data_IF_710463015366
#
_entry.id   IF_710463015366
#
_cell.length_a   1.000
_cell.length_b   1.000
_cell.length_c   1.000
_cell.angle_alpha   90.00
_cell.angle_beta   90.00
_cell.angle_gamma   90.00
#
_symmetry.space_group_name_H-M   'P 1'
#
loop_
_entity.id
_entity.type
_entity.pdbx_description
1 polymer ?
#
# COMPACT_ATOMS: atom_id res chain seq x y z
N UNK A 1 -18.55 37.92 65.34
CA UNK A 1 -18.68 37.30 64.36
C UNK A 1 -19.71 36.34 63.22
N UNK A 2 -18.99 36.75 62.36
CA UNK A 2 -19.79 36.23 61.38
C UNK A 2 -19.55 34.99 60.14
N UNK A 3 -20.71 34.46 60.70
CA UNK A 3 -20.67 32.68 60.02
C UNK A 3 -20.59 32.90 58.61
N UNK A 4 -19.66 32.22 57.86
CA UNK A 4 -20.43 32.16 56.59
C UNK A 4 -20.30 30.53 56.31
N UNK A 5 -21.58 30.38 55.55
CA UNK A 5 -22.29 29.12 55.73
C UNK A 5 -21.13 28.90 53.69
N UNK A 6 -20.54 27.90 53.98
CA UNK A 6 -20.02 27.64 52.24
C UNK A 6 -21.49 26.24 52.16
N UNK A 7 -21.80 27.09 51.12
CA UNK A 7 -23.20 26.00 50.20
C UNK A 7 -22.25 25.09 49.32
N UNK A 8 -21.87 23.61 49.30
CA UNK A 8 -20.86 22.68 48.56
C UNK A 8 -22.56 22.13 47.72
N UNK A 9 -22.24 22.66 46.21
CA UNK A 9 -22.92 22.70 45.33
C UNK A 9 -22.24 21.45 44.39
N UNK A 10 -23.05 20.09 44.61
CA UNK A 10 -22.40 18.60 43.94
C UNK A 10 -22.86 18.86 42.83
N UNK A 11 -22.42 19.09 41.54
CA UNK A 11 -22.67 19.23 40.25
C UNK A 11 -22.42 17.06 39.86
N UNK A 12 -23.59 17.03 39.98
CA UNK A 12 -23.47 15.83 39.24
C UNK A 12 -23.23 15.61 37.70
N UNK A 13 -21.44 15.46 37.27
CA UNK A 13 -21.62 14.84 35.97
C UNK A 13 -22.01 13.67 35.46
N UNK A 14 -23.61 13.56 35.17
CA UNK A 14 -23.69 12.10 34.06
C UNK A 14 -22.83 12.17 33.67
N UNK A 15 -22.26 11.40 33.32
CA UNK A 15 -21.08 10.88 32.27
C UNK A 15 -22.33 9.82 31.52
N UNK A 16 -22.76 10.60 30.50
CA UNK A 16 -23.54 9.86 29.46
C UNK A 16 -22.54 8.18 28.68
N UNK A 17 -22.39 7.49 28.83
CA UNK A 17 -21.72 6.22 28.57
C UNK A 17 -22.41 6.56 26.90
N UNK A 18 -21.68 7.18 26.08
CA UNK A 18 -22.15 7.26 24.53
C UNK A 18 -22.35 5.64 23.95
N UNK A 19 -23.56 4.73 24.63
CA UNK A 19 -23.63 3.00 24.36
C UNK A 19 -23.52 3.23 22.58
N UNK A 20 -22.52 2.80 21.61
CA UNK A 20 -22.24 2.57 20.37
C UNK A 20 -23.68 2.48 19.96
N UNK A 21 -24.26 3.10 19.15
CA UNK A 21 -25.76 3.05 18.36
C UNK A 21 -25.30 1.49 17.91
N UNK A 22 -26.36 0.44 18.37
CA UNK A 22 -26.51 -0.68 17.59
C UNK A 22 -26.98 -0.87 16.66
N UNK A 23 -26.39 -1.13 14.81
CA UNK A 23 -26.48 -0.79 14.20
C UNK A 23 -28.39 -1.30 13.35
N UNK A 24 -28.67 -0.59 12.99
CA UNK A 24 -30.24 -0.65 12.64
C UNK A 24 -30.98 -2.18 11.86
N UNK A 25 -30.04 -2.31 10.94
CA UNK A 25 -30.29 -3.42 10.45
C UNK A 25 -30.01 -4.87 11.27
N UNK A 26 -29.57 -4.93 12.62
CA UNK A 26 -29.49 -6.43 13.37
C UNK A 26 -30.41 -7.17 13.09
N UNK A 27 -31.72 -6.47 13.53
CA UNK A 27 -32.84 -7.25 13.84
C UNK A 27 -33.35 -7.74 12.29
N UNK A 28 -33.08 -7.35 11.09
CA UNK A 28 -33.63 -8.11 10.22
C UNK A 28 -32.71 -9.07 9.94
N UNK A 29 -31.37 -9.13 10.03
CA UNK A 29 -30.07 -10.00 9.46
C UNK A 29 -30.33 -11.37 10.68
N UNK A 30 -30.87 -11.11 11.95
CA UNK A 30 -31.51 -12.13 13.10
C UNK A 30 -32.40 -12.92 12.32
N UNK A 31 -33.52 -12.27 11.83
CA UNK A 31 -34.72 -12.84 11.15
C UNK A 31 -34.56 -13.79 9.93
N UNK A 32 -33.82 -12.95 8.77
CA UNK A 32 -33.57 -13.04 7.48
C UNK A 32 -32.06 -13.93 7.67
N UNK A 33 -31.55 -14.08 8.23
CA UNK A 33 -30.21 -13.94 7.88
C UNK A 33 -29.54 -13.21 6.97
N UNK A 34 -28.25 -13.66 6.46
CA UNK A 34 -26.48 -12.46 5.76
C UNK A 34 -27.11 -13.06 4.56
N UNK A 35 -27.18 -12.53 3.29
CA UNK A 35 -27.40 -13.62 1.96
C UNK A 35 -26.49 -12.64 1.00
N UNK A 36 -25.35 -11.71 1.53
CA UNK A 36 -24.69 -10.94 0.62
C UNK A 36 -24.94 -9.49 0.80
N UNK A 37 -24.41 -8.82 -0.28
CA UNK A 37 -24.72 -7.44 -0.59
C UNK A 37 -26.37 -7.08 -0.80
N UNK A 38 -27.40 -8.52 -0.99
CA UNK A 38 -29.04 -7.65 -1.18
C UNK A 38 -29.42 -7.41 -0.01
N UNK A 39 -28.68 -7.96 1.34
CA UNK A 39 -29.03 -8.16 2.63
C UNK A 39 -28.84 -6.42 2.97
N UNK A 40 -27.79 -6.12 2.48
CA UNK A 40 -27.70 -4.36 3.23
C UNK A 40 -28.45 -3.51 2.14
N UNK A 41 -28.83 -3.82 1.03
CA UNK A 41 -29.96 -2.84 0.33
C UNK A 41 -31.46 -3.44 0.03
N UNK A 42 -31.79 -3.92 1.20
CA UNK A 42 -33.17 -4.48 1.74
C UNK A 42 -33.51 -3.55 2.27
N UNK A 43 -35.05 -3.29 2.12
CA UNK A 43 -35.90 -2.54 2.87
C UNK A 43 -35.77 -1.23 2.75
N UNK A 44 -34.56 -0.62 1.87
CA UNK A 44 -34.25 0.51 1.49
C UNK A 44 -33.01 1.02 2.59
N UNK A 45 -32.07 0.31 3.10
CA UNK A 45 -31.20 0.51 3.91
C UNK A 45 -29.93 1.08 3.45
N UNK A 46 -29.75 0.27 2.50
CA UNK A 46 -28.29 1.18 1.60
C UNK A 46 -28.45 0.80 0.19
N UNK A 47 -29.37 1.42 -0.69
CA UNK A 47 -30.00 1.17 -1.98
C UNK A 47 -28.41 1.71 -2.77
N UNK A 48 -28.12 0.82 -3.62
CA UNK A 48 -27.84 1.15 -4.79
C UNK A 48 -26.08 1.12 -4.23
N UNK A 49 -25.69 0.63 -3.22
CA UNK A 49 -24.42 0.90 -2.47
C UNK A 49 -23.03 -0.43 -3.34
N UNK A 50 -23.93 -1.58 -3.90
CA UNK A 50 -23.20 -2.53 -4.22
C UNK A 50 -22.72 -2.19 -6.06
N UNK A 51 -23.77 -1.44 -6.69
CA UNK A 51 -23.75 -0.59 -7.85
C UNK A 51 -22.09 0.38 -8.04
N UNK A 52 -22.19 1.21 -6.52
CA UNK A 52 -21.51 1.94 -6.56
C UNK A 52 -20.10 2.09 -6.29
N UNK A 53 -20.18 0.42 -5.48
CA UNK A 53 -18.27 -0.39 -5.18
C UNK A 53 -17.74 -0.40 -6.43
N UNK A 54 -18.97 -1.17 -7.64
CA UNK A 54 -17.97 -1.71 -8.30
C UNK A 54 -17.23 -0.24 -8.61
N UNK A 55 -17.44 0.63 -9.31
CA UNK A 55 -16.53 1.71 -9.71
C UNK A 55 -15.29 2.00 -8.71
N UNK A 56 -15.32 1.52 -8.04
CA UNK A 56 -13.90 1.67 -6.86
C UNK A 56 -12.78 1.41 -7.29
N UNK A 57 -11.84 1.78 -7.18
CA UNK A 57 -10.40 1.33 -7.54
C UNK A 57 -10.30 -0.36 -6.32
N UNK A 58 -11.24 -0.70 -5.31
CA UNK A 58 -11.17 -1.59 -4.40
C UNK A 58 -11.51 -2.73 -5.41
N UNK A 59 -12.35 -2.37 -6.33
CA UNK A 59 -12.70 -3.71 -6.86
C UNK A 59 -12.32 -3.62 -8.39
N UNK A 60 -12.15 -2.58 -8.88
CA UNK A 60 -11.09 -2.03 -10.39
C UNK A 60 -9.87 -2.92 -10.48
N UNK A 61 -9.50 -2.58 -9.13
CA UNK A 61 -7.59 -2.60 -9.13
C UNK A 61 -7.02 -1.80 -10.26
N UNK A 62 -7.79 -0.82 -10.39
CA UNK A 62 -7.34 -0.48 -12.01
C UNK A 62 -8.10 1.69 -11.63
N UNK A 63 -7.53 2.52 -12.23
CA UNK A 63 -8.06 3.66 -12.53
C UNK A 63 -6.40 4.44 -13.60
N UNK A 64 -7.41 5.49 -14.24
CA UNK A 64 -6.14 6.28 -15.11
C UNK A 64 -5.07 6.45 -14.48
N UNK A 65 -3.71 6.28 -15.01
CA UNK A 65 -2.63 7.03 -14.66
C UNK A 65 -1.97 8.46 -14.98
N UNK A 66 -2.51 9.08 -14.92
CA UNK A 66 -2.08 10.66 -15.42
C UNK A 66 -1.49 10.92 -15.52
N UNK A 67 -0.41 10.27 -14.01
CA UNK A 67 0.74 10.81 -13.71
C UNK A 67 1.90 9.94 -14.11
N UNK A 68 1.51 8.94 -14.96
CA UNK A 68 2.35 8.28 -15.04
C UNK A 68 3.00 8.16 -16.51
N UNK A 69 4.63 8.28 -16.71
CA UNK A 69 5.15 7.67 -18.25
C UNK A 69 4.71 7.12 -19.27
N UNK A 70 4.58 6.95 -20.17
CA UNK A 70 4.44 5.82 -21.37
C UNK A 70 3.25 4.62 -21.07
N UNK A 71 1.93 5.59 -20.40
CA UNK A 71 0.61 5.15 -20.68
C UNK A 71 0.28 6.18 -21.09
N UNK A 72 -0.98 5.31 -21.91
CA UNK A 72 -1.91 5.55 -23.00
C UNK A 72 -3.35 6.69 -21.90
N UNK A 73 -3.07 7.85 -22.33
CA UNK A 73 -4.10 8.71 -21.70
C UNK A 73 -5.44 8.44 -21.66
N UNK A 74 -6.24 8.63 -20.75
CA UNK A 74 -7.51 7.99 -20.34
C UNK A 74 -8.25 6.36 -20.41
N UNK A 75 -6.57 5.67 -20.43
CA UNK A 75 -6.44 3.97 -20.70
C UNK A 75 -6.56 3.41 -19.08
N UNK A 76 -7.18 2.56 -18.60
CA UNK A 76 -7.31 2.53 -16.95
C UNK A 76 -6.17 1.04 -16.71
N UNK A 77 -5.16 1.60 -16.36
CA UNK A 77 -4.38 0.82 -15.76
C UNK A 77 -4.21 0.15 -14.00
N UNK A 78 -3.81 -0.25 -13.62
CA UNK A 78 -3.80 -1.44 -12.36
C UNK A 78 -3.48 -2.65 -12.77
N UNK A 79 -3.91 -4.06 -11.64
CA UNK A 79 -3.02 -4.84 -11.48
C UNK A 79 -3.30 -5.63 -12.49
N UNK A 80 -4.43 -5.81 -13.41
CA UNK A 80 -4.51 -6.58 -15.13
C UNK A 80 -3.75 -5.85 -16.04
N UNK A 81 -3.19 -5.22 -16.18
CA UNK A 81 -2.88 -4.63 -17.44
C UNK A 81 -1.51 -3.24 -17.11
N UNK A 82 -1.18 -3.49 -15.90
CA UNK A 82 0.29 -2.40 -15.31
C UNK A 82 1.33 -3.27 -16.62
N UNK A 83 2.12 -1.91 -17.39
CA UNK A 83 3.18 -2.37 -18.22
C UNK A 83 4.22 -1.93 -17.18
N UNK A 84 5.16 -2.65 -17.89
CA UNK A 84 6.95 -2.67 -16.95
C UNK A 84 7.19 -3.13 -15.24
N UNK A 85 6.05 -3.87 -15.00
CA UNK A 85 6.30 -4.59 -14.04
C UNK A 85 6.74 -5.74 -13.76
N UNK A 86 7.62 -6.30 -12.69
CA UNK A 86 7.82 -7.62 -12.69
C UNK A 86 7.11 -8.26 -11.97
N UNK A 87 6.14 -7.40 -11.14
CA UNK A 87 4.91 -8.17 -10.50
C UNK A 87 3.67 -7.67 -11.44
N UNK A 88 4.09 -8.35 -12.95
CA UNK A 88 3.13 -8.24 -13.68
C UNK A 88 1.62 -7.77 -13.82
N UNK A 89 1.19 -7.15 -14.53
CA UNK A 89 0.00 -6.41 -14.48
C UNK A 89 -0.68 -7.04 -15.97
N UNK A 90 -1.04 -8.27 -15.77
CA UNK A 90 -1.77 -8.71 -16.61
C UNK A 90 -2.56 -10.01 -16.58
N UNK A 91 -3.83 -10.34 -16.70
CA UNK A 91 -4.90 -11.16 -16.60
C UNK A 91 -4.65 -12.23 -15.96
N UNK A 92 -3.50 -13.07 -16.34
CA UNK A 92 -2.83 -14.56 -16.43
C UNK A 92 -2.00 -14.31 -15.04
N UNK A 93 -1.50 -13.91 -14.71
CA UNK A 93 -0.14 -13.57 -13.82
C UNK A 93 -1.04 -13.18 -12.75
N UNK A 94 -2.22 -11.85 -12.44
CA UNK A 94 -2.68 -11.84 -11.42
C UNK A 94 -3.70 -12.44 -11.01
N UNK A 95 -4.45 -12.93 -11.45
CA UNK A 95 -5.78 -14.10 -11.27
C UNK A 95 -4.82 -14.92 -10.53
N UNK A 96 -6.09 -15.34 -9.34
CA UNK A 96 -6.13 -16.48 -8.28
C UNK A 96 -6.34 -17.90 -9.28
N UNK A 97 -4.76 -18.98 -8.67
CA UNK A 97 -5.00 -20.12 -9.74
C UNK A 97 -4.25 -21.06 -8.44
N UNK A 98 -4.99 -22.12 -8.81
CA UNK A 98 -3.99 -23.62 -8.49
C UNK A 98 -2.87 -23.79 -9.30
N UNK A 99 -2.33 -23.80 -8.25
CA UNK A 99 -0.44 -24.59 -8.51
C UNK A 99 -0.87 -25.79 -8.65
N UNK A 100 -0.19 -26.47 -10.00
CA UNK A 100 -0.11 -28.23 -10.18
C UNK A 100 0.81 -28.30 -8.74
N UNK A 101 0.11 -29.92 -8.50
CA UNK A 101 0.93 -30.56 -6.90
C UNK A 101 2.50 -30.42 -6.94
N UNK A 102 2.99 -30.23 -6.59
CA UNK A 102 4.58 -30.35 -5.92
C UNK A 102 4.87 -31.50 -6.16
N UNK A 103 6.04 -32.02 -6.90
CA UNK A 103 6.44 -33.23 -7.41
C UNK A 103 6.71 -34.01 -6.29
N UNK A 104 7.07 -33.19 -5.17
CA UNK A 104 8.00 -33.66 -4.32
C UNK A 104 6.95 -34.17 -2.51
N UNK A 105 6.16 -33.03 -2.63
CA UNK A 105 4.93 -33.34 -1.81
C UNK A 105 3.28 -33.58 -1.94
N UNK A 106 3.33 -33.67 -3.34
CA UNK A 106 1.88 -33.45 -3.75
C UNK A 106 1.00 -32.98 -3.04
N UNK A 107 1.47 -31.56 -2.44
CA UNK A 107 0.61 -31.10 -2.31
C UNK A 107 0.17 -29.72 -3.60
N UNK A 108 -1.00 -29.57 -2.95
CA UNK A 108 -1.26 -27.88 -4.17
C UNK A 108 -1.87 -26.80 -3.30
N UNK A 109 -1.19 -25.46 -3.91
CA UNK A 109 -0.97 -24.45 -3.17
C UNK A 109 -1.90 -23.72 -4.21
N UNK A 110 -2.43 -22.56 -3.75
CA UNK A 110 -2.94 -21.37 -4.49
C UNK A 110 -2.48 -20.47 -4.32
N UNK A 111 -2.42 -19.25 -5.75
CA UNK A 111 -1.39 -18.46 -5.37
C UNK A 111 -2.35 -17.34 -6.54
N UNK A 112 -1.77 -15.97 -6.30
CA UNK A 112 -2.39 -14.44 -6.95
C UNK A 112 -2.53 -13.35 -6.15
N UNK A 113 -2.14 -12.53 -7.35
CA UNK A 113 -1.95 -10.69 -6.37
C UNK A 113 -3.55 -10.85 -6.40
N UNK A 114 -4.74 -11.15 -6.78
CA UNK A 114 -6.17 -10.69 -6.69
C UNK A 114 -6.45 -11.30 -5.23
N UNK A 115 -5.86 -12.54 -4.17
CA UNK A 115 -6.35 -12.73 -2.39
C UNK A 115 -6.77 -11.56 -2.08
N UNK A 116 -6.34 -10.25 -2.66
CA UNK A 116 -6.65 -8.92 -1.68
C UNK A 116 -8.10 -8.39 -1.98
N UNK A 117 -8.72 -8.68 -3.24
CA UNK A 117 -9.94 -8.27 -3.83
C UNK A 117 -10.80 -8.81 -3.27
N UNK A 118 -11.91 -7.62 -2.47
CA UNK A 118 -12.91 -7.74 -2.27
C UNK A 118 -14.11 -8.83 -2.72
N UNK A 119 -13.93 -9.21 -3.36
CA UNK A 119 -15.03 -10.46 -3.60
C UNK A 119 -14.43 -12.12 -3.61
N UNK A 120 -16.16 -12.59 -4.01
CA UNK A 120 -15.73 -13.76 -4.03
C UNK A 120 -14.75 -14.99 -5.53
N UNK A 121 -15.26 -13.92 -6.60
CA UNK A 121 -14.58 -14.41 -7.67
C UNK A 121 -13.62 -13.47 -8.22
N UNK A 122 -12.28 -14.25 -8.04
CA UNK A 122 -11.09 -13.27 -8.50
C UNK A 122 -10.77 -12.90 -9.86
N UNK A 123 -11.63 -13.81 -11.20
CA UNK A 123 -10.91 -13.30 -12.24
C UNK A 123 -12.08 -12.42 -12.77
N UNK A 124 -13.16 -11.71 -11.86
CA UNK A 124 -14.00 -10.70 -12.16
C UNK A 124 -13.45 -9.39 -11.69
N UNK A 125 -12.42 -8.87 -11.39
CA UNK A 125 -11.72 -8.01 -11.25
C UNK A 125 -12.27 -7.30 -12.27
N UNK A 126 -13.12 -5.78 -11.83
CA UNK A 126 -13.23 -5.05 -12.72
C UNK A 126 -14.55 -5.15 -13.69
N UNK A 127 -15.38 -6.14 -13.22
CA UNK A 127 -16.55 -6.65 -14.02
C UNK A 127 -17.36 -6.10 -12.99
N UNK A 128 -18.78 -5.97 -13.94
CA UNK A 128 -20.34 -5.15 -13.44
C UNK A 128 -21.19 -5.89 -14.37
N UNK A 129 -22.51 -5.62 -13.61
CA UNK A 129 -23.53 -6.47 -13.20
C UNK A 129 -24.29 -6.84 -12.23
N UNK A 130 -25.49 -7.71 -12.18
CA UNK A 130 -25.92 -8.24 -10.67
C UNK A 130 -24.76 -9.35 -10.18
N UNK A 131 -24.33 -10.00 -11.03
CA UNK A 131 -23.52 -11.07 -10.95
C UNK A 131 -21.76 -10.21 -9.71
N UNK A 132 -21.58 -9.27 -10.25
CA UNK A 132 -20.44 -8.40 -9.94
C UNK A 132 -21.02 -8.01 -8.36
N UNK A 133 -22.16 -7.25 -8.48
CA UNK A 133 -22.82 -6.98 -7.10
C UNK A 133 -22.87 -8.03 -5.97
N UNK A 134 -23.26 -9.39 -7.05
CA UNK A 134 -23.58 -10.43 -5.30
C UNK A 134 -22.11 -10.76 -5.09
N UNK A 135 -21.16 -10.67 -5.53
CA UNK A 135 -20.05 -11.12 -5.52
C UNK A 135 -19.07 -10.55 -4.72
N UNK A 136 -19.87 -8.95 -4.07
CA UNK A 136 -18.68 -8.37 -3.14
C UNK A 136 -19.28 -8.57 -1.99
N UNK A 137 -17.94 -8.68 -1.25
CA UNK A 137 -17.46 -8.88 0.54
C UNK A 137 -17.50 -8.17 1.13
N UNK A 138 -19.04 -7.21 1.74
CA UNK A 138 -19.32 -5.98 2.29
C UNK A 138 -18.03 -5.93 3.68
N UNK A 139 -18.63 -7.44 4.06
CA UNK A 139 -18.40 -7.81 5.40
C UNK A 139 -16.73 -7.53 5.71
N UNK A 140 -15.67 -7.90 4.56
CA UNK A 140 -14.49 -8.21 4.67
C UNK A 140 -13.69 -6.55 5.56
N UNK A 141 -14.67 -5.41 4.58
CA UNK A 141 -14.45 -4.28 5.30
C UNK A 141 -15.21 -3.52 6.97
N UNK A 142 -16.41 -3.93 6.50
CA UNK A 142 -16.90 -3.30 7.52
C UNK A 142 -17.39 -4.09 8.47
N UNK A 143 -17.39 -5.50 8.90
CA UNK A 143 -17.12 -6.44 9.97
C UNK A 143 -15.73 -6.71 11.28
N UNK A 144 -15.65 -5.77 12.04
CA UNK A 144 -15.01 -6.03 12.89
C UNK A 144 -14.84 -8.08 13.38
N UNK A 145 -15.66 -8.50 13.60
CA UNK A 145 -15.61 -9.58 13.80
C UNK A 145 -15.68 -10.60 12.41
N UNK A 146 -15.17 -10.40 11.73
CA UNK A 146 -15.03 -11.23 10.14
C UNK A 146 -14.16 -12.35 10.71
N UNK A 147 -14.31 -13.41 9.96
CA UNK A 147 -13.28 -14.80 10.40
C UNK A 147 -12.32 -14.62 9.26
N UNK A 148 -11.54 -14.07 9.33
CA UNK A 148 -10.49 -14.15 7.93
C UNK A 148 -9.56 -15.50 8.09
N UNK A 149 -9.58 -16.01 8.48
CA UNK A 149 -9.39 -17.64 8.25
C UNK A 149 -10.39 -18.42 7.03
N UNK A 150 -12.00 -17.93 7.19
CA UNK A 150 -12.57 -18.26 6.32
C UNK A 150 -12.28 -17.68 4.63
N UNK A 151 -11.30 -16.68 5.11
CA UNK A 151 -11.12 -15.68 3.71
C UNK A 151 -10.16 -17.12 2.96
N UNK A 152 -10.00 -17.75 2.26
CA UNK A 152 -9.26 -18.77 1.42
C UNK A 152 -9.35 -19.16 -0.17
N UNK A 153 -8.68 -19.49 -0.71
CA UNK A 153 -8.76 -19.60 -2.29
C UNK A 153 -9.66 -21.09 -1.62
N UNK A 154 -10.72 -21.50 -2.88
CA UNK A 154 -10.89 -22.69 -2.78
C UNK A 154 -11.53 -23.57 -4.41
N UNK A 155 -11.98 -24.48 -5.13
CA UNK A 155 -12.79 -24.80 -6.02
C UNK A 155 -13.98 -24.91 -5.45
N UNK A 156 -14.86 -23.97 -6.34
CA UNK A 156 -16.10 -24.25 -6.03
C UNK A 156 -16.69 -25.37 -6.96
N UNK A 157 -18.11 -25.65 -7.26
CA UNK A 157 -18.83 -26.80 -7.96
C UNK A 157 -18.73 -27.22 -8.69
N UNK A 158 -17.73 -25.97 -9.81
CA UNK A 158 -17.80 -26.10 -11.44
C UNK A 158 -16.44 -25.62 -11.61
N UNK A 159 -15.76 -26.11 -10.61
CA UNK A 159 -14.22 -26.20 -10.43
C UNK A 159 -13.01 -24.81 -10.85
N UNK A 160 -14.24 -23.89 -10.76
CA UNK A 160 -13.51 -22.46 -10.29
C UNK A 160 -12.79 -22.00 -8.73
N UNK A 161 -11.51 -21.71 -9.49
CA UNK A 161 -11.05 -21.26 -8.13
C UNK A 161 -11.72 -19.91 -7.35
N UNK A 162 -12.26 -19.68 -6.50
CA UNK A 162 -12.96 -18.97 -5.33
C UNK A 162 -12.12 -18.26 -4.08
N UNK A 163 -12.99 -17.32 -3.61
CA UNK A 163 -12.61 -16.98 -2.35
C UNK A 163 -13.24 -17.15 -1.40
N UNK A 164 -13.26 -17.66 -0.45
CA UNK A 164 -14.18 -18.01 0.64
C UNK A 164 -14.30 -16.74 1.41
N UNK A 165 -15.34 -16.18 1.54
CA UNK A 165 -16.28 -15.24 2.24
C UNK A 165 -16.81 -15.45 3.89
N UNK A 166 -16.32 -14.99 4.77
CA UNK A 166 -17.66 -15.07 6.37
C UNK A 166 -18.51 -14.79 6.10
N UNK A 167 -19.93 -14.99 5.56
CA UNK A 167 -21.18 -14.92 5.22
C UNK A 167 -22.14 -15.22 7.06
N UNK A 168 -21.56 -15.68 8.73
CA UNK A 168 -21.83 -15.45 9.31
C UNK A 168 -22.71 -14.33 9.74
N UNK A 169 -24.00 -14.96 10.45
CA UNK A 169 -24.90 -13.73 10.73
C UNK A 169 -24.21 -13.32 11.83
N UNK A 170 -23.12 -14.09 12.61
CA UNK A 170 -22.30 -13.20 13.89
C UNK A 170 -21.43 -11.91 12.71
N UNK A 171 -20.63 -11.95 11.72
CA UNK A 171 -20.70 -11.01 11.21
C UNK A 171 -21.00 -9.57 10.40
N UNK A 172 -22.20 -10.26 10.29
CA UNK A 172 -23.25 -9.68 9.88
C UNK A 172 -23.56 -8.51 11.08
N UNK A 173 -23.93 -8.81 11.54
CA UNK A 173 -24.22 -8.23 12.86
C UNK A 173 -23.19 -7.40 13.48
N UNK A 174 -22.47 -7.08 13.27
CA UNK A 174 -21.15 -6.57 13.76
C UNK A 174 -20.37 -5.33 12.84
N UNK A 175 -21.49 -5.50 11.86
CA UNK A 175 -21.12 -3.96 10.87
C UNK A 175 -21.29 -3.02 11.90
N UNK A 176 -19.68 -1.82 10.44
CA UNK A 176 -19.73 -1.18 11.48
C UNK A 176 -18.70 -0.23 10.48
N UNK A 177 -17.98 1.31 10.86
CA UNK A 177 -17.08 1.96 10.36
C UNK A 177 -15.54 0.65 10.20
N UNK A 178 -15.12 0.55 9.15
CA UNK A 178 -13.95 -0.06 9.02
C UNK A 178 -12.97 0.07 10.49
N UNK A 179 -12.59 -0.65 10.63
CA UNK A 179 -11.06 -0.37 11.57
C UNK A 179 -9.94 -0.99 10.94
N UNK A 180 -8.72 -0.96 11.82
CA UNK A 180 -7.25 -0.82 11.63
C UNK A 180 -7.20 -2.41 11.06
N UNK A 181 -7.51 -3.71 11.30
CA UNK A 181 -7.93 -5.26 11.22
C UNK A 181 -8.24 -5.31 9.98
N UNK A 182 -9.50 -4.74 9.89
CA UNK A 182 -10.06 -4.62 8.08
C UNK A 182 -9.47 -4.40 6.99
N UNK A 183 -8.83 -3.48 7.35
CA UNK A 183 -7.43 -2.78 6.36
C UNK A 183 -5.89 -3.16 6.10
N UNK A 184 -5.45 -4.03 7.15
CA UNK A 184 -4.45 -4.69 7.75
C UNK A 184 -4.01 -5.89 7.43
N UNK A 185 -5.61 -6.48 7.17
CA UNK A 185 -5.86 -7.86 6.59
C UNK A 185 -5.30 -7.99 5.32
N UNK A 186 -5.01 -7.12 4.60
CA UNK A 186 -4.90 -6.74 3.18
C UNK A 186 -3.88 -6.17 3.05
N UNK A 187 -3.13 -5.17 3.49
CA UNK A 187 -2.29 -3.69 3.51
C UNK A 187 -1.20 -4.42 4.09
N UNK A 188 -1.45 -4.82 5.40
CA UNK A 188 -0.24 -5.81 5.89
C UNK A 188 0.71 -7.00 4.97
N UNK A 189 0.09 -7.62 4.57
CA UNK A 189 0.80 -8.47 3.68
C UNK A 189 0.63 -8.11 2.06
N UNK A 190 0.65 -6.77 1.75
CA UNK A 190 0.93 -6.26 0.64
C UNK A 190 1.91 -6.64 -0.34
N UNK A 191 2.16 -6.91 -1.55
CA UNK A 191 3.47 -7.51 -2.01
C UNK A 191 4.41 -8.30 -1.24
N UNK A 192 4.00 -8.88 -0.11
CA UNK A 192 4.78 -9.71 0.78
C UNK A 192 5.47 -9.39 2.21
N UNK A 193 4.59 -8.49 2.57
CA UNK A 193 4.65 -8.03 3.93
C UNK A 193 5.29 -6.73 4.12
N UNK A 194 5.52 -6.36 4.97
CA UNK A 194 6.35 -5.35 6.04
C UNK A 194 7.80 -5.14 5.14
N UNK A 195 8.46 -6.33 4.93
CA UNK A 195 10.25 -6.09 4.48
C UNK A 195 10.08 -6.73 3.22
N UNK A 196 8.95 -6.58 2.35
CA UNK A 196 9.60 -6.51 1.21
C UNK A 196 9.17 -5.40 0.23
N UNK A 197 8.14 -5.00 -0.25
CA UNK A 197 7.43 -3.88 -1.25
C UNK A 197 6.60 -3.10 -0.34
N UNK A 198 5.32 -3.41 -0.61
CA UNK A 198 3.89 -2.80 -0.09
C UNK A 198 3.45 -2.46 1.08
N UNK A 199 3.58 -3.83 1.85
CA UNK A 199 3.11 -3.82 3.37
C UNK A 199 3.65 -3.04 4.28
N UNK A 200 3.65 -2.50 5.33
CA UNK A 200 3.74 -1.69 6.34
C UNK A 200 3.22 -2.60 7.79
N UNK A 201 3.27 -1.73 8.58
CA UNK A 201 2.54 -2.26 10.27
C UNK A 201 2.06 -1.05 10.70
N UNK A 202 0.70 -0.79 11.22
CA UNK A 202 0.25 0.03 11.73
C UNK A 202 -0.15 0.05 13.24
N UNK A 203 0.57 -0.04 13.99
CA UNK A 203 0.45 -0.25 15.85
C UNK A 203 1.48 0.73 16.16
N UNK A 204 0.63 1.01 17.52
CA UNK A 204 1.45 1.96 18.46
C UNK A 204 2.60 2.09 18.53
N UNK A 205 3.31 1.03 18.17
CA UNK A 205 4.71 1.28 18.29
C UNK A 205 5.56 1.91 17.45
N UNK A 206 4.40 1.72 16.20
CA UNK A 206 4.91 1.99 14.65
C UNK A 206 4.73 3.06 14.12
N UNK A 207 3.81 3.44 14.56
CA UNK A 207 3.51 4.85 13.74
C UNK A 207 2.42 5.77 15.16
N UNK A 208 3.12 7.15 14.94
CA UNK A 208 2.34 7.95 16.21
C UNK A 208 0.72 8.37 16.24
N UNK A 209 0.71 8.19 15.13
CA UNK A 209 -1.59 8.23 14.60
C UNK A 209 -2.11 7.17 15.59
N UNK A 210 -1.09 5.88 15.24
CA UNK A 210 -1.61 4.53 16.10
C UNK A 210 -1.96 4.51 16.98
N UNK A 211 -0.90 5.55 17.93
CA UNK A 211 -0.22 5.50 18.97
C UNK A 211 -1.62 6.45 19.85
N UNK A 212 -1.82 7.57 18.90
CA UNK A 212 -2.88 8.68 19.66
C UNK A 212 -4.67 7.67 19.00
N UNK A 213 -4.75 6.51 18.63
CA UNK A 213 -6.20 5.41 18.43
C UNK A 213 -6.30 6.12 17.19
N UNK A 214 -5.99 6.63 16.00
CA UNK A 214 -6.46 6.79 14.53
C UNK A 214 -6.33 5.61 14.44
N UNK A 215 -7.73 5.37 13.25
CA UNK A 215 -7.66 4.27 12.11
C UNK A 215 -7.50 4.55 11.01
N UNK A 216 -7.30 3.79 10.17
CA UNK A 216 -7.12 4.39 8.31
C UNK A 216 -7.82 4.94 7.78
N UNK A 217 -9.37 5.06 8.46
CA UNK A 217 -10.27 5.67 7.30
C UNK A 217 -10.59 7.45 8.06
N UNK A 218 -9.30 7.57 9.30
CA UNK A 218 -9.17 9.16 9.93
C UNK A 218 -8.46 10.24 8.74
N UNK A 219 -7.59 9.41 7.75
CA UNK A 219 -7.13 9.85 6.95
C UNK A 219 -7.35 9.44 5.57
N UNK A 220 -8.02 8.23 5.81
CA UNK A 220 -8.58 7.88 4.10
C UNK A 220 -9.79 7.95 3.87
N UNK A 221 -10.37 8.87 4.64
CA UNK A 221 -12.07 8.95 4.78
C UNK A 221 -12.77 8.67 3.26
N UNK A 222 -13.07 7.61 3.26
CA UNK A 222 -13.71 7.09 1.88
C UNK A 222 -15.19 8.36 1.62
N UNK A 223 -15.27 8.57 0.66
CA UNK A 223 -16.81 9.39 0.00
C UNK A 223 -17.46 8.34 -1.00
N UNK A 224 -18.25 7.94 -0.95
CA UNK A 224 -18.99 6.89 -1.97
C UNK A 224 -18.31 5.66 -2.03
N UNK A 225 -17.15 4.90 -1.12
CA UNK A 225 -16.34 4.37 -1.19
C UNK A 225 -15.40 4.09 -2.41
N UNK A 226 -15.17 5.74 -2.84
CA UNK A 226 -13.96 6.06 -2.87
C UNK A 226 -12.98 6.39 -1.84
N UNK A 227 -11.80 5.80 -1.77
CA UNK A 227 -10.59 5.90 -0.68
C UNK A 227 -9.66 6.90 -1.41
N UNK A 228 -8.85 7.83 -0.57
CA UNK A 228 -8.45 8.55 -1.03
C UNK A 228 -6.73 8.15 -0.79
N UNK A 229 -6.18 7.96 -1.52
CA UNK A 229 -4.50 7.79 -1.68
C UNK A 229 -3.47 8.85 -1.27
N UNK A 230 -2.69 8.41 -0.93
CA UNK A 230 -1.20 9.33 -0.81
C UNK A 230 -0.76 8.93 -2.41
N UNK A 231 0.70 10.02 -2.66
CA UNK A 231 1.68 9.73 -3.67
C UNK A 231 2.20 8.58 -3.35
N UNK A 232 2.16 7.39 -4.44
CA UNK A 232 3.66 6.60 -4.85
C UNK A 232 3.47 6.06 -5.84
N UNK A 233 4.77 6.50 -6.35
CA UNK A 233 5.39 5.96 -7.65
C UNK A 233 4.41 4.64 -8.01
N UNK A 234 4.75 4.09 -7.45
CA UNK A 234 4.09 2.01 -7.67
C UNK A 234 2.72 2.14 -7.01
N UNK A 235 1.67 2.92 -6.87
CA UNK A 235 0.31 2.87 -6.75
C UNK A 235 -0.03 3.79 -8.19
N UNK A 236 -0.43 3.21 -9.01
CA UNK A 236 -1.46 4.16 -9.96
C UNK A 236 -2.79 4.22 -10.06
N UNK A 237 -3.47 3.15 -9.88
CA UNK A 237 -4.47 2.84 -8.97
C UNK A 237 -5.41 3.93 -8.52
N UNK A 238 -5.86 4.78 -8.36
CA UNK A 238 -6.59 5.62 -7.22
C UNK A 238 -8.10 6.17 -7.75
N UNK A 239 -8.60 6.63 -6.85
CA UNK A 239 -9.75 7.27 -7.08
C UNK A 239 -9.80 8.77 -7.42
N UNK A 240 -8.40 9.34 -7.34
CA UNK A 240 -8.52 10.89 -8.12
C UNK A 240 -8.50 11.82 -6.61
N UNK A 241 -8.75 11.55 -5.60
CA UNK A 241 -8.82 12.04 -4.55
C UNK A 241 -7.45 11.44 -4.11
N UNK A 242 -6.54 12.66 -3.30
CA UNK A 242 -5.41 12.95 -2.66
C UNK A 242 -5.60 12.94 -1.16
N UNK A 243 -4.83 12.10 -0.23
CA UNK A 243 -4.47 13.09 1.16
C UNK A 243 -3.18 13.24 1.56
N UNK A 244 -2.72 14.58 2.21
CA UNK A 244 -1.57 14.68 2.39
C UNK A 244 -1.45 15.38 4.10
N UNK A 245 0.18 15.40 4.57
CA UNK A 245 -0.07 15.40 5.73
C UNK A 245 -0.76 17.16 6.14
N UNK A 246 -0.59 17.46 5.31
CA UNK A 246 -0.76 19.49 5.41
C UNK A 246 -2.72 19.33 5.63
N UNK A 247 -2.90 18.47 5.48
CA UNK A 247 -4.73 18.20 5.27
C UNK A 247 -5.26 18.59 7.14
N UNK A 248 -4.65 17.73 8.12
CA UNK A 248 -4.74 17.84 9.37
C UNK A 248 -3.27 18.65 9.82
N UNK A 249 -2.27 18.98 9.88
CA UNK A 249 -1.11 19.84 10.22
C UNK A 249 -0.77 21.21 9.91
N UNK A 250 -1.67 21.79 8.39
CA UNK A 250 -1.18 22.76 7.63
C UNK A 250 -0.06 22.76 7.16
N UNK A 251 0.46 23.76 6.51
CA UNK A 251 1.88 24.16 5.90
C UNK A 251 2.83 24.97 6.77
N UNK A 252 2.77 25.30 7.74
CA UNK A 252 4.15 25.53 8.78
C UNK A 252 3.65 25.18 10.03
N UNK A 253 3.76 23.46 10.10
CA UNK A 253 3.23 23.18 11.40
C UNK A 253 4.02 23.08 12.49
N UNK A 254 5.28 23.30 12.59
CA UNK A 254 6.61 23.64 13.51
C UNK A 254 6.61 25.07 14.11
N UNK A 255 7.02 25.05 15.41
CA UNK A 255 7.27 26.03 15.91
C UNK A 255 8.57 27.33 15.09
N UNK A 256 9.65 25.90 15.00
CA UNK A 256 10.94 26.24 14.27
C UNK A 256 10.41 26.57 12.78
N UNK A 257 10.80 28.43 12.63
CA UNK A 257 10.94 28.40 11.04
C UNK A 257 11.39 27.91 10.00
N UNK A 258 12.91 27.41 10.54
CA UNK A 258 14.24 26.52 9.51
C UNK A 258 12.93 25.45 9.30
N UNK A 259 12.83 25.04 10.12
CA UNK A 259 11.70 23.48 10.11
C UNK A 259 10.18 23.73 8.86
N UNK A 260 9.66 24.67 8.82
CA UNK A 260 8.84 25.46 8.06
C UNK A 260 9.32 25.56 6.66
N UNK A 261 10.45 25.88 6.46
CA UNK A 261 11.16 26.46 5.55
C UNK A 261 11.51 25.91 4.65
N UNK A 262 11.85 24.05 5.26
CA UNK A 262 12.25 22.98 4.98
C UNK A 262 10.87 22.10 4.01
N UNK A 263 9.96 22.48 4.47
CA UNK A 263 8.62 22.08 3.81
C UNK A 263 8.36 22.29 2.14
N UNK A 264 8.83 23.74 2.14
CA UNK A 264 8.76 23.93 0.74
C UNK A 264 9.47 22.74 -0.17
N UNK A 265 10.49 22.36 -0.04
CA UNK A 265 11.91 21.56 -0.83
C UNK A 265 11.87 19.73 -0.01
N UNK A 266 11.26 19.48 1.30
CA UNK A 266 11.46 18.35 2.06
C UNK A 266 10.35 17.84 2.21
N UNK A 267 9.89 16.81 1.59
CA UNK A 267 8.57 15.99 1.85
C UNK A 267 8.30 15.85 3.44
N UNK A 268 7.50 16.37 4.27
CA UNK A 268 6.82 15.84 5.80
C UNK A 268 8.15 14.19 6.16
N UNK A 269 7.76 13.46 5.24
CA UNK A 269 8.17 12.25 5.27
C UNK A 269 9.02 11.91 5.30
N UNK A 270 10.15 13.15 5.12
CA UNK A 270 11.60 12.89 5.21
C UNK A 270 12.39 12.69 6.22
N UNK A 271 11.96 13.50 7.10
CA UNK A 271 12.04 13.59 8.57
C UNK A 271 11.20 12.76 9.45
N UNK A 272 9.95 12.62 9.39
CA UNK A 272 9.29 11.71 9.83
C UNK A 272 9.06 10.29 9.60
N UNK A 273 9.68 9.83 8.31
CA UNK A 273 9.76 8.43 8.25
C UNK A 273 11.34 8.06 8.09
N UNK A 274 12.29 7.95 9.25
CA UNK A 274 13.38 8.14 9.04
C UNK A 274 13.86 6.60 8.62
N UNK A 275 13.02 5.33 8.59
CA UNK A 275 13.29 4.59 8.47
C UNK A 275 11.89 3.35 8.19
N UNK A 276 12.44 2.72 6.73
CA UNK A 276 11.12 1.96 5.93
C UNK A 276 11.39 0.59 6.78
N UNK A 277 10.53 -0.31 6.51
CA UNK A 277 10.51 -2.22 6.54
C UNK A 277 11.90 -2.22 5.36
N UNK A 278 12.26 -3.52 5.56
CA UNK A 278 13.52 -3.84 4.96
C UNK A 278 13.93 -3.79 3.40
N UNK A 279 15.10 -3.82 3.07
CA UNK A 279 15.67 -3.32 1.42
C UNK A 279 15.62 -5.10 0.94
N UNK A 280 15.24 -4.97 0.00
CA UNK A 280 14.87 -6.46 -0.86
C UNK A 280 15.73 -6.29 -2.42
N UNK A 281 16.26 -7.09 -2.39
CA UNK A 281 16.28 -8.15 -4.27
C UNK A 281 16.12 -9.02 -4.14
N UNK A 282 15.30 -9.34 -5.29
CA UNK A 282 15.30 -10.85 -5.82
C UNK A 282 15.97 -11.11 -7.28
N UNK A 283 16.11 -12.35 -7.73
CA UNK A 283 16.48 -12.96 -9.17
C UNK A 283 14.83 -13.41 -9.61
N UNK A 284 13.91 -13.33 -10.46
CA UNK A 284 12.95 -13.84 -10.89
C UNK A 284 13.43 -14.74 -12.18
N UNK A 285 14.77 -14.69 -12.46
CA UNK A 285 15.00 -15.75 -13.26
C UNK A 285 15.85 -17.12 -13.02
N UNK A 286 15.96 -16.80 -11.21
CA UNK A 286 16.00 -18.25 -10.68
C UNK A 286 15.38 -18.38 -10.07
N UNK A 287 14.75 -19.82 -9.43
CA UNK A 287 13.80 -19.94 -8.41
C UNK A 287 14.63 -21.34 -7.62
N UNK A 288 14.37 -21.14 -6.50
CA UNK A 288 15.08 -22.01 -5.05
C UNK A 288 13.43 -22.45 -4.54
N UNK A 289 13.79 -24.25 -4.81
CA UNK A 289 12.47 -25.06 -3.96
C UNK A 289 12.38 -24.75 -2.26
N UNK A 290 11.55 -24.11 -2.04
CA UNK A 290 11.29 -24.15 -0.36
C UNK A 290 11.08 -25.21 0.10
N UNK A 291 11.06 -25.31 1.42
CA UNK A 291 10.51 -26.74 2.75
C UNK A 291 8.93 -27.00 2.12
N UNK A 292 8.19 -26.51 1.61
CA UNK A 292 6.90 -26.59 1.18
C UNK A 292 6.92 -27.47 0.09
N UNK A 293 7.64 -27.73 -0.89
CA UNK A 293 8.18 -28.34 -2.29
C UNK A 293 7.95 -27.35 -3.45
N UNK A 294 7.36 -26.36 -3.09
CA UNK A 294 7.45 -25.41 -3.65
C UNK A 294 8.38 -24.57 -4.29
N UNK A 295 8.51 -23.88 -5.47
CA UNK A 295 9.52 -22.83 -5.91
C UNK A 295 9.46 -21.10 -5.30
N UNK A 296 10.11 -20.36 -5.33
CA UNK A 296 10.17 -19.17 -5.21
C UNK A 296 11.46 -18.24 -5.95
N UNK A 297 10.88 -17.09 -6.41
CA UNK A 297 12.07 -16.49 -6.80
C UNK A 297 13.12 -16.28 -5.44
N UNK A 298 14.39 -16.90 -5.93
CA UNK A 298 15.88 -16.39 -5.13
C UNK A 298 15.85 -15.03 -4.72
N UNK A 299 15.81 -15.17 -3.25
CA UNK A 299 16.43 -14.06 -2.29
C UNK A 299 17.87 -13.69 -2.88
N UNK A 300 18.49 -12.55 -3.85
CA UNK A 300 19.69 -11.91 -3.57
C UNK A 300 20.39 -11.13 -2.68
N UNK A 301 19.37 -10.95 -1.68
CA UNK A 301 19.50 -9.34 -0.36
C UNK A 301 18.15 -9.69 0.09
N UNK A 302 18.18 -9.38 1.46
CA UNK A 302 17.30 -9.23 2.37
C UNK A 302 17.47 -8.37 3.67
N UNK A 303 17.54 -7.72 4.05
CA UNK A 303 17.91 -6.65 5.22
C UNK A 303 16.25 -7.06 6.00
N UNK A 304 16.30 -7.33 6.59
CA UNK A 304 15.14 -7.69 7.04
C UNK A 304 14.76 -6.61 8.60
N UNK A 305 15.49 -5.82 8.79
CA UNK A 305 15.12 -4.90 10.23
C UNK A 305 14.92 -3.22 9.21
N UNK A 306 14.55 -2.54 9.81
CA UNK A 306 14.55 -1.05 9.28
C UNK A 306 15.25 -0.55 8.76
N UNK A 307 15.76 -0.26 7.47
CA UNK A 307 16.68 0.23 6.49
C UNK A 307 16.22 1.66 6.85
N UNK A 308 17.21 2.64 6.41
CA UNK A 308 17.22 4.25 6.04
C UNK A 308 16.18 4.46 4.55
N UNK A 309 15.55 4.80 4.25
CA UNK A 309 15.11 4.96 3.21
C UNK A 309 16.07 5.58 2.07
N UNK A 310 15.71 5.08 0.72
CA UNK A 310 16.24 5.91 -0.64
C UNK A 310 15.59 6.90 -0.38
N UNK A 311 17.06 8.40 -0.97
CA UNK A 311 15.80 9.61 -0.86
C UNK A 311 15.98 10.09 -2.15
N UNK A 312 15.33 10.83 -3.23
CA UNK A 312 14.73 11.50 -4.76
C UNK A 312 13.79 12.69 -4.37
N UNK A 313 14.46 13.58 -5.29
CA UNK A 313 13.01 14.06 -5.61
C UNK A 313 12.16 13.91 -6.12
N UNK A 314 10.62 14.50 -5.74
CA UNK A 314 9.52 14.25 -6.81
C UNK A 314 8.66 14.85 -6.45
N UNK A 315 7.98 15.36 -7.56
CA UNK A 315 7.16 15.87 -8.38
C UNK A 315 5.86 15.60 -8.53
N UNK A 316 5.29 14.23 -8.09
CA UNK A 316 4.35 13.21 -8.01
C UNK A 316 3.73 12.80 -9.07
N UNK A 317 5.04 13.03 -10.14
CA UNK A 317 5.08 12.01 -11.66
C UNK A 317 5.64 10.95 -11.42
N UNK A 318 5.53 9.82 -12.35
CA UNK A 318 5.78 8.44 -12.04
C UNK A 318 6.97 8.35 -13.63
N UNK A 319 8.41 8.18 -13.76
CA UNK A 319 8.83 7.68 -14.96
C UNK A 319 8.75 6.03 -14.44
N UNK A 320 8.47 5.41 -15.33
CA UNK A 320 7.69 4.27 -16.25
C UNK A 320 8.68 3.92 -17.01
N UNK A 321 9.77 3.13 -16.76
CA UNK A 321 10.33 1.87 -18.21
C UNK A 321 10.81 0.71 -17.50
N UNK A 322 10.83 -0.15 -18.62
CA UNK A 322 11.53 -1.45 -18.22
C UNK A 322 12.45 -1.86 -17.33
N UNK A 323 12.86 -0.76 -17.09
CA UNK A 323 14.52 -1.12 -16.27
C UNK A 323 14.18 -0.08 -14.82
N UNK A 324 12.50 0.74 -14.84
CA UNK A 324 12.92 1.35 -13.94
C UNK A 324 11.21 1.77 -13.78
N UNK A 325 10.72 2.07 -12.28
CA UNK A 325 9.28 2.95 -12.39
C UNK A 325 10.28 3.15 -10.49
N UNK A 326 10.21 5.07 -10.95
CA UNK A 326 10.57 5.84 -9.69
C UNK A 326 9.68 7.17 -9.65
N UNK A 327 10.34 7.33 -8.63
CA UNK A 327 10.13 9.00 -8.26
C UNK A 327 10.56 9.80 -9.71
N UNK A 328 9.40 10.93 -10.68
CA UNK A 328 10.51 11.90 -11.65
C UNK A 328 10.98 13.28 -10.33
N UNK A 329 11.62 14.10 -11.08
CA UNK A 329 11.53 15.54 -10.03
C UNK A 329 12.99 16.06 -9.99
N UNK A 330 13.40 16.85 -9.98
CA UNK A 330 14.70 17.96 -9.75
C UNK A 330 14.79 18.60 -9.05
N UNK A 331 16.45 18.77 -8.65
CA UNK A 331 16.50 20.11 -8.13
C UNK A 331 15.76 21.28 -8.36
N UNK A 332 15.77 21.72 -9.76
CA UNK A 332 15.46 22.60 -10.92
C UNK A 332 13.99 22.86 -11.03
N UNK A 333 13.24 21.94 -10.71
CA UNK A 333 11.81 21.97 -10.45
C UNK A 333 11.00 21.74 -9.46
N UNK A 334 10.08 23.08 -9.04
CA UNK A 334 10.12 23.42 -7.86
C UNK A 334 8.83 23.21 -7.15
N UNK A 335 8.05 22.71 -7.90
CA UNK A 335 7.59 20.94 -7.67
C UNK A 335 7.81 20.46 -6.80
N UNK A 336 9.44 20.00 -6.89
CA UNK A 336 9.81 18.77 -6.43
C UNK A 336 10.20 18.89 -5.17
N UNK A 337 10.02 17.68 -3.93
CA UNK A 337 10.49 17.41 -3.05
C UNK A 337 11.16 16.56 -2.78
N UNK A 338 12.16 16.45 -1.85
CA UNK A 338 13.17 15.17 -1.35
C UNK A 338 12.10 14.61 -0.97
N UNK A 339 11.56 13.27 -1.24
CA UNK A 339 10.81 11.98 -0.50
C UNK A 339 11.62 11.12 -0.30
N UNK A 340 11.47 9.87 0.57
CA UNK A 340 11.88 8.90 1.42
C UNK A 340 11.05 7.65 0.68
N UNK A 341 11.70 7.22 0.12
CA UNK A 341 11.32 5.75 -0.91
C UNK A 341 12.13 4.62 -0.10
N UNK A 342 11.20 3.61 -0.27
CA UNK A 342 11.57 1.84 -0.03
C UNK A 342 12.04 0.92 -2.23
N UNK A 343 12.82 1.23 -1.61
CA UNK A 343 13.51 0.84 -2.90
C UNK A 343 13.58 -1.09 -3.42
N UNK A 344 12.83 -1.35 -4.26
CA UNK A 344 12.91 -3.34 -4.62
C UNK A 344 13.77 -3.12 -5.71
N UNK A 345 14.69 -4.15 -5.55
CA UNK A 345 15.23 -4.45 -7.26
C UNK A 345 14.71 -6.22 -7.74
N UNK A 346 14.37 -6.13 -8.65
CA UNK A 346 14.88 -7.61 -9.34
C UNK A 346 15.67 -7.96 -10.52
N UNK A 347 15.79 -8.97 -11.05
CA UNK A 347 16.49 -9.67 -11.96
C UNK A 347 14.97 -10.53 -12.63
N UNK A 348 15.10 -9.91 -13.71
CA UNK A 348 14.13 -10.67 -14.54
C UNK A 348 13.89 -10.56 -16.08
N UNK A 349 13.28 -10.77 -16.55
CA UNK A 349 13.39 -11.20 -18.26
C UNK A 349 13.05 -10.09 -19.07
N UNK A 350 14.14 -9.55 -20.08
CA UNK A 350 13.58 -8.81 -21.17
C UNK A 350 13.69 -9.74 -22.29
N UNK A 351 13.04 -8.82 -22.86
CA UNK A 351 13.29 -9.58 -24.61
C UNK A 351 14.66 -8.32 -25.44
N UNK A 352 15.18 -9.50 -26.22
CA UNK A 352 16.73 -8.88 -26.19
C UNK A 352 16.00 -8.13 -27.32
N UNK A 353 15.74 -8.03 -28.10
CA UNK A 353 15.67 -7.38 -29.63
C UNK A 353 14.63 -5.88 -29.26
N UNK A 354 13.29 -5.52 -28.35
CA UNK A 354 12.65 -4.67 -28.13
C UNK A 354 12.79 -3.81 -26.93
N UNK A 355 13.68 -4.62 -25.75
CA UNK A 355 13.94 -4.04 -24.00
C UNK A 355 13.32 -4.32 -23.69
N UNK A 356 11.96 -4.61 -23.82
CA UNK A 356 10.46 -4.71 -22.99
C UNK A 356 10.75 -5.49 -22.06
N UNK A 357 10.31 -5.46 -20.77
CA UNK A 357 10.02 -6.49 -19.81
C UNK A 357 9.10 -8.08 -20.14
N UNK A 358 9.24 -9.03 -19.91
CA UNK A 358 8.78 -9.55 -20.54
C UNK A 358 8.06 -10.35 -19.45
N UNK A 359 6.32 -10.65 -19.39
CA UNK A 359 5.65 -10.98 -18.06
C UNK A 359 6.39 -12.38 -18.25
N UNK A 360 5.43 -12.93 -17.28
CA UNK A 360 5.48 -14.33 -16.06
C UNK A 360 4.77 -14.88 -15.99
N UNK A 361 4.07 -15.82 -16.00
CA UNK A 361 3.07 -16.83 -15.37
C UNK A 361 3.71 -17.68 -14.21
N UNK A 362 3.52 -17.21 -12.57
CA UNK A 362 4.14 -18.01 -12.10
C UNK A 362 3.80 -19.40 -12.07
N UNK A 363 2.41 -19.55 -11.97
CA UNK A 363 2.53 -21.10 -12.28
C UNK A 363 3.12 -22.20 -12.27
N UNK A 364 3.89 -22.14 -13.59
CA UNK A 364 4.71 -23.26 -14.03
C UNK A 364 6.32 -23.65 -13.10
N UNK A 365 7.02 -22.01 -12.67
CA UNK A 365 8.38 -21.81 -11.72
C UNK A 365 8.01 -22.55 -10.89
N UNK A 366 6.56 -22.19 -10.13
CA UNK A 366 6.20 -22.30 -8.67
C UNK A 366 6.48 -24.21 -8.07
N UNK A 367 5.57 -24.76 -9.45
CA UNK A 367 5.30 -26.09 -9.32
C UNK A 367 6.39 -26.68 -10.02
N UNK A 368 7.70 -26.81 -10.45
CA UNK A 368 8.67 -27.06 -11.29
C UNK A 368 10.05 -26.55 -11.58
N UNK A 369 10.05 -24.79 -10.59
CA UNK A 369 11.04 -23.91 -11.33
C UNK A 369 12.04 -23.78 -12.28
N UNK A 370 11.23 -24.01 -13.30
CA UNK A 370 11.08 -23.56 -15.15
C UNK A 370 10.51 -22.28 -15.32
N UNK A 371 11.49 -21.43 -14.87
CA UNK A 371 10.95 -19.76 -15.05
C UNK A 371 10.98 -19.53 -16.70
N UNK A 372 11.73 -19.96 -17.17
CA UNK A 372 11.13 -20.19 -19.03
C UNK A 372 10.08 -20.60 -19.27
N UNK A 373 9.41 -22.00 -18.77
CA UNK A 373 8.22 -22.50 -18.99
C UNK A 373 7.29 -21.22 -18.82
N UNK A 374 7.51 -20.19 -17.25
CA UNK A 374 6.87 -19.16 -16.95
C UNK A 374 6.72 -18.30 -17.83
N UNK A 375 7.25 -17.76 -18.61
CA UNK A 375 7.89 -16.95 -19.86
C UNK A 375 7.13 -17.79 -21.06
N UNK A 376 7.23 -18.39 -21.21
CA UNK A 376 6.40 -19.27 -22.66
C UNK A 376 5.05 -18.87 -22.72
N UNK A 377 4.28 -19.52 -21.15
CA UNK A 377 2.80 -19.21 -21.01
C UNK A 377 2.14 -17.92 -20.85
N UNK A 378 3.33 -16.99 -19.82
CA UNK A 378 2.17 -15.64 -20.39
C UNK A 378 2.43 -15.17 -22.06
N UNK A 379 3.85 -15.33 -22.52
CA UNK A 379 3.09 -15.09 -24.01
C UNK A 379 2.41 -15.70 -24.49
N UNK A 380 2.27 -17.18 -24.68
CA UNK A 380 1.05 -17.40 -25.03
C UNK A 380 -0.47 -16.57 -25.18
N UNK A 381 -0.51 -16.43 -23.66
CA UNK A 381 -1.87 -15.74 -23.36
C UNK A 381 -1.74 -14.13 -23.88
N UNK A 382 -0.51 -13.21 -23.80
CA UNK A 382 -0.71 -12.43 -24.47
C UNK A 382 -0.61 -12.11 -25.78
N UNK A 383 -0.58 -13.42 -26.75
CA UNK A 383 -0.28 -13.75 -27.85
C UNK A 383 0.93 -12.80 -28.45
N UNK A 384 2.25 -13.32 -27.81
CA UNK A 384 3.70 -13.04 -28.08
C UNK A 384 3.86 -13.90 -28.90
N UNK A 385 4.76 -13.90 -30.16
CA UNK A 385 4.95 -14.72 -30.89
C UNK A 385 6.54 -15.35 -31.19
N UNK A 386 6.72 -13.74 -31.20
CA UNK A 386 8.56 -13.90 -30.84
C UNK A 386 9.08 -13.16 -29.63
N UNK A 387 9.96 -13.59 -29.29
CA UNK A 387 11.16 -13.38 -28.19
C UNK A 387 12.04 -13.45 -28.08
N UNK A 388 12.63 -12.79 -27.28
CA UNK A 388 13.96 -13.47 -27.05
C UNK A 388 14.97 -13.11 -24.89
N UNK A 389 14.15 -13.99 -24.28
CA UNK A 389 14.63 -13.61 -22.81
C UNK A 389 15.79 -13.25 -22.08
N UNK A 390 16.43 -12.01 -22.02
CA UNK A 390 17.71 -12.15 -21.24
C UNK A 390 17.51 -11.62 -20.60
N UNK A 391 18.05 -12.05 -19.25
CA UNK A 391 18.47 -11.04 -17.86
C UNK A 391 18.59 -10.28 -17.66
N UNK A 392 17.89 -9.54 -16.94
CA UNK A 392 17.95 -7.78 -16.44
C UNK A 392 17.68 -7.19 -15.13
N UNK A 393 18.21 -6.52 -15.09
CA UNK A 393 17.45 -5.83 -13.19
C UNK A 393 16.14 -4.62 -13.47
N UNK A 394 15.75 -5.00 -13.04
CA UNK A 394 14.67 -3.66 -12.63
C UNK A 394 14.84 -3.05 -11.13
N UNK A 395 14.39 -1.69 -11.24
CA UNK A 395 14.23 -0.84 -10.39
C UNK A 395 12.94 -0.40 -9.74
N UNK A 396 12.41 -0.29 -8.74
CA UNK A 396 11.08 -0.21 -8.42
C UNK A 396 11.26 0.96 -7.24
N UNK A 397 10.69 1.87 -7.42
CA UNK A 397 10.43 2.65 -5.60
C UNK A 397 8.93 2.83 -5.39
N UNK A 398 9.18 2.65 -4.21
CA UNK A 398 7.69 2.59 -3.37
C UNK A 398 7.82 3.81 -1.92
N UNK A 399 6.49 4.47 -2.30
CA UNK A 399 6.93 5.73 -1.30
C UNK A 399 6.59 5.44 -0.11
N UNK A 400 7.27 6.08 0.96
CA UNK A 400 7.16 5.61 2.46
C UNK A 400 6.30 6.86 2.75
N UNK A 401 4.89 6.33 3.67
CA UNK A 401 4.00 6.98 3.46
C UNK A 401 3.61 6.89 5.07
N UNK A 402 3.57 5.53 5.51
CA UNK A 402 3.37 5.26 6.96
C UNK A 402 4.65 4.97 7.87
N UNK A 403 4.60 4.21 9.30
CA UNK A 403 5.04 4.39 9.98
C UNK A 403 5.84 5.71 10.55
N UNK A 404 5.17 6.72 10.75
CA UNK A 404 5.18 8.17 11.16
C UNK A 404 6.09 8.44 12.40
N UNK A 405 7.06 9.12 12.49
CA UNK A 405 7.55 9.43 14.10
C UNK A 405 7.60 10.82 14.28
N UNK A 406 7.62 11.02 15.48
CA UNK A 406 7.47 12.70 16.12
C UNK A 406 9.14 12.78 16.77
N UNK A 407 9.40 11.62 18.04
CA UNK A 407 10.61 11.11 19.08
C UNK A 407 12.33 10.92 17.97
N UNK A 408 11.95 10.28 17.35
CA UNK A 408 12.71 9.59 16.09
C UNK A 408 12.87 10.28 14.60
N UNK A 409 12.36 11.56 14.66
CA UNK A 409 12.34 12.13 13.77
C UNK A 409 13.71 12.75 13.47
N UNK A 410 14.26 12.96 12.00
CA UNK A 410 15.74 13.23 11.14
C UNK A 410 16.04 14.88 12.29
N UNK A 411 17.03 15.27 13.01
CA UNK A 411 17.63 16.08 13.43
C UNK A 411 18.56 16.98 12.31
N UNK A 412 18.76 18.24 12.50
CA UNK A 412 19.45 18.58 11.56
C UNK A 412 20.90 18.30 11.41
N UNK A 413 21.63 17.78 12.38
CA UNK A 413 22.50 16.69 12.17
C UNK A 413 22.46 15.31 11.43
N UNK A 414 21.20 15.12 11.37
CA UNK A 414 20.86 13.47 10.54
C UNK A 414 21.60 13.67 8.88
N UNK A 415 20.85 15.17 8.56
CA UNK A 415 21.04 15.15 7.46
C UNK A 415 22.28 16.23 6.79
N UNK A 416 22.48 17.29 7.68
CA UNK A 416 23.30 18.45 7.76
C UNK A 416 25.13 17.63 8.12
N UNK A 417 25.24 16.56 8.44
CA UNK A 417 26.61 16.10 8.76
C UNK A 417 27.19 15.50 7.28
N UNK A 418 28.48 15.18 7.43
CA UNK A 418 29.47 14.77 6.22
C UNK A 418 28.89 13.34 5.95
N UNK A 419 27.97 12.58 6.73
CA UNK A 419 27.78 11.27 6.96
C UNK A 419 26.39 11.28 6.89
N UNK A 420 25.58 12.38 6.81
CA UNK A 420 24.03 12.42 7.02
C UNK A 420 23.19 12.00 5.51
N UNK A 421 21.73 11.40 6.12
CA UNK A 421 21.44 10.36 5.17
C UNK A 421 21.15 11.11 4.25
N UNK A 422 21.20 12.22 3.75
CA UNK A 422 20.96 12.74 2.03
C UNK A 422 22.10 12.87 1.27
N UNK A 423 22.24 11.89 0.41
CA UNK A 423 23.12 11.81 -0.73
C UNK A 423 22.94 13.28 -1.98
N UNK A 424 23.48 14.26 -1.28
CA UNK A 424 23.24 16.06 -1.71
C UNK A 424 23.77 15.77 -3.16
N UNK A 425 24.95 14.59 -3.67
CA UNK A 425 25.50 14.81 -5.02
C UNK A 425 24.56 13.93 -5.70
N UNK A 426 23.81 13.15 -5.13
CA UNK A 426 23.06 11.97 -6.05
C UNK A 426 21.75 13.02 -6.13
N UNK A 427 21.20 14.25 -5.01
CA UNK A 427 20.58 15.19 -5.41
C UNK A 427 21.05 16.16 -6.15
N UNK A 428 21.83 16.14 -6.47
CA UNK A 428 22.10 17.55 -7.88
C UNK A 428 22.86 18.42 -7.06
N UNK A 429 23.52 18.67 -5.94
CA UNK A 429 24.25 19.74 -5.27
C UNK A 429 25.50 19.62 -5.74
N UNK A 430 25.93 20.35 -5.74
CA UNK A 430 28.08 20.82 -6.17
C UNK A 430 28.47 20.53 -5.28
N UNK A 431 30.08 20.10 -5.22
CA UNK A 431 30.90 20.43 -4.04
C UNK A 431 30.93 21.41 -3.06
N UNK A 432 30.58 22.44 -3.93
CA UNK A 432 30.76 23.66 -3.12
C UNK A 432 29.59 23.98 -2.08
N UNK A 433 28.33 23.69 -2.80
CA UNK A 433 27.11 23.32 -1.87
C UNK A 433 27.42 22.33 -0.71
N UNK A 434 27.66 21.13 -0.63
CA UNK A 434 27.48 20.03 0.04
C UNK A 434 28.56 20.57 0.96
N UNK A 435 29.84 21.15 0.77
CA UNK A 435 30.34 21.49 1.95
C UNK A 435 29.65 22.81 3.09
N UNK A 436 29.11 23.35 2.28
CA UNK A 436 28.07 24.43 2.85
C UNK A 436 27.45 23.81 3.50
N UNK A 437 26.64 23.07 3.00
CA UNK A 437 25.54 22.15 3.92
C UNK A 437 25.85 21.11 4.71
N UNK A 438 27.03 21.00 4.90
CA UNK A 438 27.70 19.79 5.38
C UNK A 438 28.81 20.53 7.04
N UNK A 439 28.69 21.78 6.61
CA UNK A 439 30.09 22.65 7.37
C UNK A 439 29.43 22.84 8.70
N UNK A 440 30.05 22.45 10.20
CA UNK A 440 29.80 22.33 10.96
C UNK A 440 29.29 23.76 11.77
N UNK A 441 29.77 24.84 10.86
CA UNK A 441 29.35 26.07 11.23
C UNK A 441 27.65 26.21 11.45
N UNK A 442 26.92 25.70 10.59
CA UNK A 442 25.73 25.67 10.44
C UNK A 442 24.78 24.95 11.58
N UNK A 443 25.54 23.54 12.34
CA UNK A 443 25.06 23.23 13.24
C UNK A 443 25.39 23.51 14.15
N UNK A 444 26.99 24.51 14.77
CA UNK A 444 27.11 24.64 15.93
C UNK A 444 25.70 26.44 16.03
N UNK A 445 25.36 27.05 15.02
CA UNK A 445 24.98 28.46 15.10
C UNK A 445 23.52 28.32 15.74
N UNK A 446 23.07 26.97 14.97
CA UNK A 446 22.10 26.25 15.48
C UNK A 446 21.22 26.07 16.51
N UNK A 447 22.60 25.15 17.10
CA UNK A 447 22.52 24.72 18.67
C UNK A 447 22.42 26.32 19.26
N UNK A 448 23.61 27.10 19.25
CA UNK A 448 23.55 28.39 20.05
C UNK A 448 22.18 29.30 20.34
N UNK A 449 21.35 29.10 18.85
CA UNK A 449 19.99 30.01 19.06
C UNK A 449 19.02 29.30 19.82
N UNK A 450 19.17 27.72 19.91
CA UNK A 450 18.24 27.07 20.81
C UNK A 450 18.62 26.83 21.68
N UNK A 451 19.84 27.29 22.61
CA UNK A 451 20.15 27.04 23.95
C UNK A 451 19.58 28.98 24.33
N UNK A 452 19.35 29.65 23.27
CA UNK A 452 18.93 31.31 24.00
C UNK A 452 17.26 31.37 24.10
N UNK A 453 16.72 30.03 23.48
CA UNK A 453 15.47 30.08 23.65
C UNK A 453 14.39 29.21 24.83
N UNK A 454 15.84 28.46 25.33
CA UNK A 454 15.59 27.73 26.60
C UNK A 454 15.70 28.53 28.02
N UNK A 455 16.21 29.64 27.92
CA UNK A 455 16.71 30.41 29.05
C UNK A 455 15.33 31.76 28.69
#
# INVERSE_FOLDING_TARGET
MKRYLIVLSLVLVAGSVARAMEHPGKAYIEKNGYQGPSTCESQGCHPGTAKQFLTTVHWKHASTADNVDNVERGKEYGMKNRIYTMCNGNDIVNDLKEIPPSPKTGKTKFTGCNTCHPGNHISDVGSTGKDAENAIDCLVCHSPAYDYRLRKPYKDEVGRVVMGQDRSARAAMAVGKPGVKNCMACHEAAGGGVLLKRGFSFTKETDVHAAKKMVCVDCHGAKDHRIPTGYDPNNWANDGVRVACSDCHGEAPHKDEDNNRHTARIACQTCHIPRTGGAFAKDFTKWTQGSDGFYEPTTLRMEANETAPAYAWYNRTVANTPAFIGPKGSRADKESRIHPFKMYEGKAFFDRKTGQLLSMDFAPPMSTGDTLAGVASAAKTLGIREYDPVPGWQTIYFGSNHLVTKEKALSCANCHARNGVLDFRALGYSEDEIRKLTSAAIYFDKMAAKQKEEW
#
